data_IF_450569028920
#
_entry.id   IF_450569028920
#
_cell.length_a   1.000
_cell.length_b   1.000
_cell.length_c   1.000
_cell.angle_alpha   90.00
_cell.angle_beta   90.00
_cell.angle_gamma   90.00
#
_symmetry.space_group_name_H-M   'P 1'
#
loop_
_entity.id
_entity.type
_entity.pdbx_description
1 polymer ?
#
# COMPACT_ATOMS: atom_id res chain seq x y z
N UNK A 1 -1.52 42.65 29.04
CA UNK A 1 -0.41 41.96 29.33
C UNK A 1 -1.39 40.66 28.28
N UNK A 2 -1.29 40.58 27.07
CA UNK A 2 -2.48 39.65 26.06
C UNK A 2 -1.53 38.36 25.89
N UNK A 3 -1.62 37.65 26.82
CA UNK A 3 -1.26 35.75 26.97
C UNK A 3 -1.66 35.64 25.47
N UNK A 4 -0.74 35.17 24.40
CA UNK A 4 -0.83 34.59 23.17
C UNK A 4 -0.97 33.21 23.52
N UNK A 5 -1.87 32.22 23.40
CA UNK A 5 -1.92 30.82 23.47
C UNK A 5 -1.81 30.63 22.31
N UNK A 6 -1.41 30.17 21.90
CA UNK A 6 -0.42 29.40 20.77
C UNK A 6 -1.67 28.40 20.52
N UNK A 7 -2.60 28.09 19.61
CA UNK A 7 -3.51 26.76 19.61
C UNK A 7 -2.47 25.32 19.34
N UNK A 8 -2.97 24.00 20.05
CA UNK A 8 -1.72 23.09 20.42
C UNK A 8 -1.83 22.37 18.37
N UNK A 9 -1.03 22.40 18.04
CA UNK A 9 -0.81 21.64 16.78
C UNK A 9 -1.66 20.53 16.18
N UNK A 10 -2.67 21.13 15.27
CA UNK A 10 -3.75 19.98 15.19
C UNK A 10 -2.80 18.78 14.40
N UNK A 11 -3.19 17.29 14.76
CA UNK A 11 -2.82 16.79 13.47
C UNK A 11 -3.31 16.92 12.43
N UNK A 12 -2.43 17.39 11.75
CA UNK A 12 -2.73 18.37 10.09
C UNK A 12 -2.95 16.11 9.37
N UNK A 13 -3.83 16.01 8.44
CA UNK A 13 -3.85 14.91 7.74
C UNK A 13 -3.08 15.76 6.25
N UNK A 14 -2.15 14.85 6.23
CA UNK A 14 -1.52 15.39 5.21
C UNK A 14 -2.11 16.05 3.74
N UNK A 15 -1.43 16.76 3.08
CA UNK A 15 -2.57 17.54 2.20
C UNK A 15 -2.64 16.42 0.94
N UNK A 16 -3.76 16.30 0.16
CA UNK A 16 -4.14 15.54 -1.00
C UNK A 16 -2.99 15.45 -1.84
N UNK A 17 -2.21 16.12 -2.10
CA UNK A 17 -1.07 15.87 -2.73
C UNK A 17 0.05 15.43 -2.37
N UNK A 18 0.10 15.02 -0.60
CA UNK A 18 1.09 13.80 -0.46
C UNK A 18 0.75 12.50 -0.54
N UNK A 19 -0.98 12.31 -0.52
CA UNK A 19 -1.38 11.03 -1.12
C UNK A 19 -1.28 10.85 -2.05
N UNK A 20 -1.16 11.71 -3.22
CA UNK A 20 -0.98 11.60 -4.59
C UNK A 20 -0.07 11.03 -4.99
N UNK A 21 1.42 11.87 -4.34
CA UNK A 21 2.81 11.42 -4.64
C UNK A 21 2.92 9.91 -4.05
N UNK A 22 2.25 9.66 -2.94
CA UNK A 22 2.68 8.49 -2.30
C UNK A 22 2.23 7.74 -4.06
N UNK A 23 0.86 7.93 -3.86
CA UNK A 23 0.01 6.76 -4.77
C UNK A 23 0.96 6.62 -6.18
N UNK A 24 1.19 7.83 -6.70
CA UNK A 24 2.31 7.90 -7.92
C UNK A 24 2.77 7.09 -7.54
N UNK A 25 4.10 7.09 -6.52
CA UNK A 25 5.33 6.24 -6.55
C UNK A 25 5.23 4.78 -6.43
N UNK A 26 4.11 4.28 -5.79
CA UNK A 26 4.00 2.78 -4.83
C UNK A 26 3.06 2.34 -6.01
N UNK A 27 1.81 2.62 -6.16
CA UNK A 27 0.85 2.36 -7.07
C UNK A 27 1.02 1.12 -8.58
N UNK A 28 2.14 1.91 -9.15
CA UNK A 28 2.60 0.99 -10.21
C UNK A 28 2.80 -0.14 -9.87
N UNK A 29 4.15 0.26 -8.88
CA UNK A 29 4.63 -0.84 -8.63
C UNK A 29 4.10 -2.27 -7.77
N UNK A 30 2.89 -2.09 -7.05
CA UNK A 30 2.23 -2.71 -6.27
C UNK A 30 1.31 -3.34 -7.02
N UNK A 31 0.71 -2.99 -8.15
CA UNK A 31 0.05 -3.36 -9.10
C UNK A 31 0.64 -4.51 -10.25
N UNK A 32 2.12 -4.55 -10.30
CA UNK A 32 3.03 -5.62 -11.09
C UNK A 32 3.09 -6.94 -10.39
N UNK A 33 2.86 -7.04 -8.79
CA UNK A 33 2.76 -7.41 -7.62
C UNK A 33 1.51 -8.22 -7.70
N UNK A 34 0.63 -7.62 -8.02
CA UNK A 34 -0.85 -8.29 -7.81
C UNK A 34 -0.98 -8.86 -9.15
N UNK A 35 -0.37 -8.10 -10.03
CA UNK A 35 -1.25 -8.80 -11.44
C UNK A 35 0.10 -10.46 -11.52
N UNK A 36 1.13 -10.59 -11.05
CA UNK A 36 1.96 -11.69 -11.19
C UNK A 36 1.08 -12.35 -9.89
N UNK A 37 0.07 -12.33 -9.09
CA UNK A 37 -0.21 -13.22 -7.89
C UNK A 37 -1.52 -14.25 -9.12
N UNK A 38 -1.79 -13.70 -10.15
CA UNK A 38 -2.69 -14.43 -10.55
C UNK A 38 -4.08 -15.08 -10.33
N UNK A 39 -5.02 -13.27 -9.50
CA UNK A 39 -5.77 -13.14 -8.89
C UNK A 39 -7.01 -12.75 -9.60
N UNK A 40 -8.37 -13.07 -9.67
CA UNK A 40 -9.59 -12.44 -10.16
C UNK A 40 -9.58 -10.72 -9.92
N UNK A 41 -9.41 -10.42 -11.57
CA UNK A 41 -9.69 -8.33 -11.06
C UNK A 41 -10.39 -7.88 -9.88
N UNK A 42 -11.01 -8.12 -9.48
CA UNK A 42 -12.00 -7.89 -8.16
C UNK A 42 -11.21 -7.58 -6.99
N UNK A 43 -10.51 -9.15 -7.03
CA UNK A 43 -9.42 -9.22 -6.19
C UNK A 43 -8.36 -8.23 -6.04
N UNK A 44 -7.71 -8.45 -7.38
CA UNK A 44 -6.49 -7.93 -7.58
C UNK A 44 -6.75 -6.18 -6.96
N UNK A 45 -7.83 -5.64 -7.21
CA UNK A 45 -8.17 -4.30 -6.96
C UNK A 45 -8.54 -3.81 -5.72
N UNK A 46 -8.60 -4.80 -5.47
CA UNK A 46 -9.18 -4.67 -3.67
C UNK A 46 -8.07 -4.85 -3.07
N UNK A 47 -7.13 -5.68 -3.28
CA UNK A 47 -5.90 -6.10 -2.21
C UNK A 47 -5.05 -4.56 -2.83
N UNK A 48 -5.01 -3.87 -3.95
CA UNK A 48 -4.54 -2.75 -3.78
C UNK A 48 -5.11 -1.64 -3.52
N UNK A 49 -5.97 -1.29 -3.22
CA UNK A 49 -6.69 -0.39 -3.04
C UNK A 49 -6.64 -0.49 -1.26
N UNK A 50 -6.99 -1.80 -0.55
CA UNK A 50 -6.42 -1.21 0.98
C UNK A 50 -5.35 -1.41 1.33
N UNK A 51 -4.33 -2.21 0.71
CA UNK A 51 -2.78 -1.73 0.76
C UNK A 51 -2.27 -0.37 0.77
N UNK A 52 -2.67 0.37 -0.59
CA UNK A 52 -2.14 2.26 -0.52
C UNK A 52 -2.56 2.40 0.41
N UNK A 53 -4.22 1.89 0.74
CA UNK A 53 -4.81 3.37 1.82
C UNK A 53 -4.10 2.69 3.75
N UNK A 54 -4.45 1.35 4.04
CA UNK A 54 -3.59 1.59 4.86
C UNK A 54 -2.11 1.34 5.14
N UNK A 55 -1.45 1.64 4.16
CA UNK A 55 0.44 1.88 4.17
C UNK A 55 0.31 3.10 4.11
N UNK A 56 -0.77 4.42 4.03
CA UNK A 56 -0.99 5.46 4.44
C UNK A 56 -1.41 6.12 5.36
N UNK A 57 -2.17 5.07 5.84
CA UNK A 57 -2.59 5.40 7.72
C UNK A 57 -1.59 5.08 8.46
N UNK A 58 -0.75 4.28 8.27
CA UNK A 58 0.37 3.71 8.89
C UNK A 58 1.23 4.89 9.48
N UNK A 59 1.83 5.39 7.46
CA UNK A 59 2.69 6.46 7.39
C UNK A 59 2.17 7.78 8.26
N UNK A 60 0.99 8.25 8.64
CA UNK A 60 0.55 9.19 9.27
C UNK A 60 -0.05 8.89 10.97
N UNK A 61 0.60 7.57 11.26
CA UNK A 61 0.59 7.45 12.97
C UNK A 61 2.31 7.84 13.11
N UNK A 62 2.04 8.87 14.40
CA UNK A 62 3.32 9.19 14.49
C UNK A 62 3.79 8.17 15.52
N UNK A 63 3.51 7.41 15.53
CA UNK A 63 3.91 5.75 16.68
C UNK A 63 5.09 4.86 15.38
N UNK A 64 5.07 5.41 13.71
CA UNK A 64 5.65 4.61 13.18
C UNK A 64 6.43 5.99 12.18
N UNK A 65 7.72 6.28 13.04
CA UNK A 65 8.55 7.26 12.21
C UNK A 65 9.73 6.78 11.14
N UNK A 66 9.38 5.86 10.75
CA UNK A 66 9.96 4.88 9.58
C UNK A 66 9.53 5.46 7.76
N UNK A 67 10.53 6.49 7.42
CA UNK A 67 10.30 6.09 5.99
C UNK A 67 9.45 5.21 5.31
N UNK A 68 8.12 5.51 4.41
CA UNK A 68 7.63 4.28 3.66
C UNK A 68 8.41 4.00 2.68
N UNK A 69 9.15 2.71 3.07
CA UNK A 69 9.57 1.87 2.25
C UNK A 69 8.76 1.07 1.69
N UNK A 70 9.02 1.07 0.71
CA UNK A 70 8.58 -0.18 -0.73
C UNK A 70 8.20 -1.72 -0.02
N UNK A 71 9.22 -2.16 0.99
CA UNK A 71 8.95 -3.39 1.61
C UNK A 71 8.32 -2.96 2.94
N UNK A 72 7.55 -2.40 3.44
CA UNK A 72 6.60 -2.46 4.56
C UNK A 72 5.30 -2.31 3.59
N UNK A 73 5.24 -1.42 2.45
CA UNK A 73 4.05 -1.67 2.06
C UNK A 73 3.32 -2.97 0.95
N UNK A 74 4.47 -4.01 0.60
CA UNK A 74 4.44 -5.19 0.78
C UNK A 74 4.41 -5.89 1.49
N UNK A 75 4.58 -5.87 2.66
CA UNK A 75 3.89 -6.61 3.93
C UNK A 75 2.40 -6.01 4.32
N UNK A 76 2.18 -5.30 3.84
CA UNK A 76 0.73 -4.95 4.06
C UNK A 76 -0.43 -5.43 3.20
N UNK A 77 0.45 -5.68 1.73
CA UNK A 77 -0.29 -6.14 0.53
C UNK A 77 -0.21 -7.73 1.25
N UNK A 78 0.38 -8.73 1.69
CA UNK A 78 0.58 -9.73 2.06
C UNK A 78 -0.88 -10.36 2.89
N UNK A 79 -0.82 -9.00 4.09
CA UNK A 79 -1.90 -9.28 5.36
C UNK A 79 -3.33 -8.48 4.37
N UNK A 80 -3.17 -8.44 3.41
CA UNK A 80 -4.45 -7.65 2.31
C UNK A 80 -4.85 -9.13 1.73
N UNK A 81 -3.62 -10.24 1.69
CA UNK A 81 -4.29 -11.34 1.03
C UNK A 81 -3.41 -11.55 -0.58
N UNK A 82 -2.33 -10.75 -0.45
CA UNK A 82 -1.67 -11.21 -1.69
C UNK A 82 -0.76 -12.03 -1.05
N UNK A 83 -0.80 -13.53 -1.95
CA UNK A 83 0.17 -14.37 -1.56
C UNK A 83 2.10 -14.28 -1.64
N UNK A 84 2.09 -14.48 -0.02
CA UNK A 84 3.64 -14.60 -0.40
C UNK A 84 4.59 -15.91 -0.72
N UNK A 85 4.41 -16.24 -2.07
CA UNK A 85 5.18 -16.97 -2.65
C UNK A 85 4.61 -18.68 -3.15
N UNK A 86 3.52 -18.55 -3.67
CA UNK A 86 3.47 -20.20 -4.21
C UNK A 86 3.24 -20.32 -5.84
N UNK A 87 2.51 -19.24 -6.61
CA UNK A 87 1.59 -19.86 -7.69
C UNK A 87 2.74 -19.31 -8.76
N UNK A 88 3.43 -18.72 -8.78
CA UNK A 88 5.22 -17.93 -10.03
C UNK A 88 5.52 -19.31 -10.31
N UNK A 89 5.82 -20.24 -9.83
CA UNK A 89 5.47 -21.58 -10.08
C UNK A 89 4.84 -22.65 -11.31
N UNK A 90 3.25 -22.14 -10.61
CA UNK A 90 2.22 -22.88 -11.38
C UNK A 90 1.83 -22.29 -12.97
N UNK A 91 1.88 -21.60 -13.12
CA UNK A 91 1.29 -20.68 -14.11
C UNK A 91 2.16 -21.01 -15.47
N UNK A 92 3.55 -21.41 -15.45
CA UNK A 92 4.39 -22.64 -16.34
C UNK A 92 3.84 -23.50 -17.08
N UNK A 93 3.10 -24.37 -15.93
CA UNK A 93 2.65 -25.47 -15.85
C UNK A 93 1.03 -26.00 -16.73
N UNK A 94 0.62 -24.50 -16.61
CA UNK A 94 -1.02 -25.09 -17.66
C UNK A 94 -0.74 -24.59 -19.06
N UNK A 95 -0.02 -24.73 -19.75
CA UNK A 95 0.56 -23.91 -21.10
C UNK A 95 0.81 -25.39 -21.99
N UNK A 96 0.98 -26.76 -21.55
CA UNK A 96 1.06 -27.11 -22.23
C UNK A 96 0.30 -28.60 -21.80
N UNK A 97 -1.02 -28.93 -22.84
CA UNK A 97 -1.55 -30.10 -23.08
C UNK A 97 -3.16 -30.07 -23.57
N UNK A 98 -3.60 -30.76 -25.00
CA UNK A 98 -3.39 -31.44 -25.50
C UNK A 98 -2.50 -30.79 -26.75
#
# INVERSE_FOLDING_TARGET
MNVFTTPPPHPTKPPPQAFREFYATYAPRLWGFVLLAHLPATQSETILINTVRKAWQQLQSPIQSNTPCFSHILRVAYLEGLPINSSLATAIRQTRHP
#
